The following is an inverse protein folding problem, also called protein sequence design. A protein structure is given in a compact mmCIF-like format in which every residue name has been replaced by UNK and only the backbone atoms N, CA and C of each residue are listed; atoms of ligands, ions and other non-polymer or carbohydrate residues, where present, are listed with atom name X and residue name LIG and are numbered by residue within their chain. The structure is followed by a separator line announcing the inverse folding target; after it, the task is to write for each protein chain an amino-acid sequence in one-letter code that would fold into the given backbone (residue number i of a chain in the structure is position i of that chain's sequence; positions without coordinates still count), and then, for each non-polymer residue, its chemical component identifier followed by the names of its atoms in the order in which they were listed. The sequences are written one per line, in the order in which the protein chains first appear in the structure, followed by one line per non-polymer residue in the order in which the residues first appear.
data_IF_539974845547
#
_entry.id   IF_539974845547
#
_cell.length_a   1.000
_cell.length_b   1.000
_cell.length_c   1.000
_cell.angle_alpha   90.00
_cell.angle_beta   90.00
_cell.angle_gamma   90.00
#
_symmetry.space_group_name_H-M   'P 1'
#
loop_
_entity.id
_entity.type
_entity.pdbx_description
1 polymer ?
#
# COMPACT_ATOMS: atom_id res chain seq x y z
N UNK A 1 -23.39 -2.34 32.83
CA UNK A 1 -24.60 -2.21 33.78
C UNK A 1 -24.95 -3.51 34.26
N UNK A 2 -24.79 -3.59 35.65
CA UNK A 2 -25.29 -4.02 36.66
C UNK A 2 -24.60 -4.24 38.22
N UNK A 3 -25.21 -4.09 39.21
CA UNK A 3 -25.46 -3.65 40.68
C UNK A 3 -25.55 -2.33 41.12
N UNK A 4 -26.47 -2.07 42.28
CA UNK A 4 -27.58 -2.53 42.40
C UNK A 4 -28.60 -0.79 42.89
N UNK A 5 -29.50 -0.51 42.45
CA UNK A 5 -30.14 0.62 42.70
C UNK A 5 -30.58 1.14 43.74
N UNK A 6 -30.09 0.42 45.25
CA UNK A 6 -30.99 0.44 46.31
C UNK A 6 -30.11 1.35 46.97
N UNK A 7 -29.25 1.56 46.95
CA UNK A 7 -28.39 2.42 47.49
C UNK A 7 -27.39 4.08 47.01
N UNK A 8 -27.75 4.72 46.21
CA UNK A 8 -27.45 5.86 44.81
C UNK A 8 -27.62 6.62 45.87
N UNK A 9 -28.57 6.58 47.12
CA UNK A 9 -28.49 8.59 48.10
C UNK A 9 -28.27 7.44 49.27
N UNK A 10 -27.26 6.61 49.59
CA UNK A 10 -27.76 6.57 51.56
C UNK A 10 -26.21 7.34 51.57
N UNK A 11 -26.68 8.61 52.18
CA UNK A 11 -25.30 9.45 53.30
C UNK A 11 -25.29 8.78 54.87
N UNK A 12 -24.56 8.52 55.80
CA UNK A 12 -25.02 8.63 57.39
C UNK A 12 -23.40 9.24 57.93
N UNK A 13 -23.80 9.24 58.83
CA UNK A 13 -22.80 10.67 59.87
C UNK A 13 -21.80 9.39 60.44
N UNK A 14 -20.53 9.73 60.23
CA UNK A 14 -18.98 9.09 61.21
C UNK A 14 -18.57 10.04 61.49
N UNK A 15 -17.47 9.32 62.47
CA UNK A 15 -16.25 10.37 63.21
C UNK A 15 -15.14 10.34 62.24
N UNK A 16 -14.01 10.99 61.86
CA UNK A 16 -12.70 10.75 60.84
C UNK A 16 -11.66 10.96 61.49
N UNK A 17 -10.24 10.59 61.27
CA UNK A 17 -9.27 11.21 61.90
C UNK A 17 -8.27 10.96 61.04
N UNK A 18 -7.60 12.26 60.61
CA UNK A 18 -6.66 11.95 59.30
C UNK A 18 -5.18 11.46 59.63
N UNK A 19 -4.44 11.53 58.78
CA UNK A 19 -3.33 10.82 59.05
C UNK A 19 -2.28 11.78 60.12
N UNK A 20 -2.54 12.96 60.03
CA UNK A 20 -1.61 14.07 61.03
C UNK A 20 -2.40 13.67 62.40
N UNK A 21 -3.12 12.29 62.80
CA UNK A 21 -3.54 12.85 63.89
C UNK A 21 -4.37 13.56 64.72
N UNK A 22 -4.82 14.29 63.61
CA UNK A 22 -5.68 15.63 64.14
C UNK A 22 -7.20 14.70 64.92
N UNK A 23 -7.99 15.49 66.54
CA UNK A 23 -8.69 15.27 66.64
C UNK A 23 -10.00 14.42 65.58
N UNK A 24 -10.75 13.99 66.37
CA UNK A 24 -11.53 13.04 65.43
C UNK A 24 -12.75 14.26 64.81
N UNK A 25 -13.49 14.33 63.69
CA UNK A 25 -13.98 15.07 63.20
C UNK A 25 -14.92 14.54 62.62
N UNK A 26 -16.36 15.09 63.01
CA UNK A 26 -17.80 14.43 62.58
C UNK A 26 -17.88 14.90 60.92
N UNK A 27 -18.21 13.79 60.27
CA UNK A 27 -17.94 13.59 58.87
C UNK A 27 -19.46 13.17 58.10
N UNK A 28 -19.78 13.51 57.07
CA UNK A 28 -20.70 12.62 55.97
C UNK A 28 -20.20 12.03 55.27
N UNK A 29 -20.18 10.63 55.30
CA UNK A 29 -19.87 9.56 54.41
C UNK A 29 -20.49 9.38 53.54
N UNK A 30 -20.33 9.07 52.16
CA UNK A 30 -21.51 8.36 50.82
C UNK A 30 -21.05 7.63 49.90
N UNK A 31 -21.69 6.95 49.71
CA UNK A 31 -21.43 6.09 48.71
C UNK A 31 -21.31 6.44 47.29
N UNK A 32 -20.15 5.98 46.43
CA UNK A 32 -20.65 6.07 44.97
C UNK A 32 -20.50 4.60 44.27
N UNK A 33 -19.94 4.78 43.36
CA UNK A 33 -19.78 2.96 42.53
C UNK A 33 -18.77 2.30 43.12
N UNK A 34 -17.50 2.80 43.28
CA UNK A 34 -16.31 1.78 44.07
C UNK A 34 -15.74 2.29 45.13
N UNK A 35 -16.26 3.78 45.44
CA UNK A 35 -15.23 4.88 46.45
C UNK A 35 -16.56 4.85 47.68
N UNK A 36 -15.70 5.26 48.99
CA UNK A 36 -16.39 5.72 49.92
C UNK A 36 -16.11 7.16 50.02
N UNK A 37 -16.82 8.61 50.05
CA UNK A 37 -16.82 9.49 49.71
C UNK A 37 -16.79 9.76 51.58
N UNK A 38 -15.30 10.97 51.54
CA UNK A 38 -15.83 11.32 53.64
C UNK A 38 -15.63 12.53 53.25
N UNK A 39 -16.71 13.69 53.19
CA UNK A 39 -16.69 15.00 53.26
C UNK A 39 -17.29 15.59 54.92
N UNK A 40 -17.07 16.56 55.00
CA UNK A 40 -18.02 17.82 56.03
C UNK A 40 -19.36 17.93 55.67
N UNK A 41 -19.89 18.16 56.88
CA UNK A 41 -21.52 18.54 56.51
C UNK A 41 -21.73 20.25 55.73
N UNK A 42 -20.60 20.74 55.30
CA UNK A 42 -21.06 21.97 54.27
C UNK A 42 -20.41 21.69 52.75
N UNK A 43 -20.52 19.90 52.59
CA UNK A 43 -20.51 19.67 51.29
C UNK A 43 -18.61 19.71 50.95
N UNK A 44 -17.84 19.85 51.88
CA UNK A 44 -16.32 19.81 51.45
C UNK A 44 -15.31 18.85 51.59
N UNK A 45 -15.13 18.52 50.97
CA UNK A 45 -14.57 16.93 50.70
C UNK A 45 -13.38 17.15 51.64
N UNK A 46 -13.21 15.89 52.24
CA UNK A 46 -11.97 15.69 52.90
C UNK A 46 -10.72 14.84 52.05
N UNK A 47 -11.72 13.22 51.97
CA UNK A 47 -10.56 12.47 51.11
C UNK A 47 -11.92 11.34 50.61
N UNK A 48 -11.23 10.54 49.91
CA UNK A 48 -11.93 9.34 49.18
C UNK A 48 -11.42 7.59 49.12
N UNK A 49 -12.10 6.95 49.64
CA UNK A 49 -11.22 5.68 50.14
C UNK A 49 -11.65 4.44 48.88
N UNK A 50 -11.09 3.37 47.96
CA UNK A 50 -11.35 3.11 47.30
C UNK A 50 -12.24 1.63 48.20
N UNK A 51 -13.64 1.34 48.05
CA UNK A 51 -14.31 0.13 49.08
C UNK A 51 -13.29 -1.10 48.71
N UNK A 52 -12.81 -1.85 47.78
CA UNK A 52 -12.33 -2.61 47.93
C UNK A 52 -10.87 -3.26 48.77
N UNK A 53 -10.35 -1.89 49.11
CA UNK A 53 -9.25 -1.87 50.30
C UNK A 53 -9.40 -1.70 51.50
N UNK A 54 -10.92 -1.16 51.73
CA UNK A 54 -11.16 -0.84 53.19
C UNK A 54 -10.99 -2.08 54.54
N UNK A 55 -10.23 -1.82 55.31
CA UNK A 55 -10.12 -2.79 55.98
C UNK A 55 -10.49 -2.91 57.35
N UNK A 56 -10.80 -3.74 57.89
CA UNK A 56 -11.77 -3.71 59.53
C UNK A 56 -10.38 -3.35 60.53
N UNK A 57 -10.31 -2.39 61.26
CA UNK A 57 -9.74 -2.08 62.42
C UNK A 57 -10.30 -2.20 63.84
N UNK A 58 -9.63 -2.54 64.78
CA UNK A 58 -10.20 -2.33 66.20
C UNK A 58 -10.42 -0.50 66.35
N UNK A 59 -12.11 -1.19 67.06
CA UNK A 59 -12.39 0.30 68.12
C UNK A 59 -13.25 0.40 68.13
N UNK A 60 -14.02 1.43 69.03
CA UNK A 60 -15.57 1.39 70.12
C UNK A 60 -16.61 1.63 69.27
N UNK A 61 -16.82 2.06 67.70
CA UNK A 61 -17.85 1.75 67.23
C UNK A 61 -18.08 0.89 66.40
N UNK A 62 -19.49 0.85 65.68
CA UNK A 62 -20.27 -0.28 65.59
C UNK A 62 -18.80 -1.38 64.19
N UNK A 63 -18.81 -0.04 63.35
CA UNK A 63 -17.30 -0.91 62.08
C UNK A 63 -16.46 0.34 62.91
N UNK A 64 -15.18 0.19 62.68
CA UNK A 64 -14.14 1.31 62.65
C UNK A 64 -12.83 0.79 61.32
N UNK A 65 -13.02 1.80 60.18
CA UNK A 65 -12.31 1.50 58.89
C UNK A 65 -11.11 1.91 58.76
N UNK A 66 -10.24 1.45 58.04
CA UNK A 66 -9.48 2.73 57.51
C UNK A 66 -8.60 1.83 55.92
N UNK A 67 -8.26 2.78 55.11
CA UNK A 67 -7.71 2.57 53.76
C UNK A 67 -7.28 1.74 53.34
N UNK A 68 -6.34 1.36 53.82
CA UNK A 68 -5.67 -0.38 53.76
C UNK A 68 -4.35 -0.35 55.30
N UNK A 69 -4.28 -1.31 55.41
CA UNK A 69 -3.79 -2.13 56.71
C UNK A 69 -2.52 -1.12 57.54
N UNK A 70 -1.53 -0.45 56.59
CA UNK A 70 -0.52 0.45 56.96
C UNK A 70 -0.93 2.27 57.25
N UNK A 71 -2.02 2.76 56.55
CA UNK A 71 -2.31 4.07 56.74
C UNK A 71 -2.97 4.09 58.41
N UNK A 72 -3.05 5.53 58.99
CA UNK A 72 -2.81 5.78 60.06
C UNK A 72 -4.42 6.12 60.09
N UNK A 73 -4.72 6.91 59.14
CA UNK A 73 -6.43 7.47 59.23
C UNK A 73 -7.41 6.68 59.85
N UNK A 74 -8.44 6.91 60.38
CA UNK A 74 -9.35 5.72 60.55
C UNK A 74 -10.66 6.60 60.53
N UNK A 75 -11.52 5.49 60.53
CA UNK A 75 -13.10 6.41 60.17
C UNK A 75 -14.06 4.82 60.86
N UNK A 76 -14.61 5.43 62.05
CA UNK A 76 -15.61 4.78 62.87
C UNK A 76 -17.29 5.09 62.59
N UNK A 77 -18.01 4.61 62.27
CA UNK A 77 -19.62 4.35 61.82
C UNK A 77 -20.48 3.68 62.99
N UNK A 78 -21.47 4.14 62.96
CA UNK A 78 -22.48 3.94 63.89
C UNK A 78 -23.69 3.34 62.83
N UNK A 79 -24.24 3.92 61.69
CA UNK A 79 -25.17 3.78 61.20
C UNK A 79 -25.01 1.90 60.65
N UNK A 80 -26.25 1.14 61.24
CA UNK A 80 -26.87 0.12 60.68
C UNK A 80 -26.86 -0.56 58.82
N UNK A 81 -27.60 0.43 58.49
CA UNK A 81 -27.75 0.49 57.10
C UNK A 81 -26.29 0.76 55.70
N UNK A 82 -25.79 2.10 56.27
CA UNK A 82 -24.31 1.89 55.78
C UNK A 82 -23.85 0.95 56.16
N UNK A 83 -23.45 0.26 57.34
CA UNK A 83 -22.15 -0.62 57.76
C UNK A 83 -22.86 -1.97 56.70
N UNK A 84 -24.38 -1.99 56.29
CA UNK A 84 -24.37 -3.19 55.68
C UNK A 84 -24.69 -3.19 54.13
N UNK A 85 -24.17 -1.96 53.74
CA UNK A 85 -24.05 -1.50 52.31
C UNK A 85 -22.64 -1.50 52.12
N UNK A 86 -21.27 -0.80 53.02
CA UNK A 86 -20.17 -1.43 52.66
C UNK A 86 -19.68 -3.04 52.67
N UNK A 87 -20.45 -3.59 53.59
CA UNK A 87 -20.12 -5.29 53.17
C UNK A 87 -20.38 -5.87 52.59
N UNK A 88 -21.81 -5.28 51.54
CA UNK A 88 -22.46 -5.67 50.38
C UNK A 88 -21.58 -5.66 49.45
N UNK A 89 -21.23 -4.38 49.25
CA UNK A 89 -20.26 -3.55 48.36
C UNK A 89 -18.82 -4.22 48.36
N UNK A 90 -17.95 -4.60 49.51
CA UNK A 90 -17.32 -4.76 49.48
C UNK A 90 -16.81 -7.00 49.08
N UNK A 91 -17.88 -7.06 49.39
CA UNK A 91 -18.55 -8.47 48.74
C UNK A 91 -18.46 -8.72 47.39
N UNK A 92 -19.26 -7.92 47.16
CA UNK A 92 -19.19 -7.67 45.50
C UNK A 92 -18.12 -7.34 44.32
N UNK A 93 -17.23 -6.16 45.57
CA UNK A 93 -15.83 -6.25 44.71
C UNK A 93 -14.80 -7.48 44.90
N UNK A 94 -14.79 -8.26 46.00
CA UNK A 94 -14.25 -9.48 46.12
C UNK A 94 -14.74 -10.29 45.02
N UNK A 95 -15.77 -10.11 44.96
CA UNK A 95 -16.36 -11.76 44.10
C UNK A 95 -15.77 -11.40 42.41
N UNK A 96 -16.21 -9.85 42.45
CA UNK A 96 -15.74 -9.63 40.84
C UNK A 96 -13.95 -9.49 40.54
N UNK A 97 -13.25 -9.45 41.75
CA UNK A 97 -11.99 -9.79 41.77
C UNK A 97 -12.00 -11.39 41.57
N UNK A 98 -12.23 -12.01 41.86
CA UNK A 98 -12.19 -13.51 41.54
C UNK A 98 -12.73 -14.07 40.32
N UNK A 99 -13.40 -13.00 40.15
CA UNK A 99 -14.36 -13.57 38.59
C UNK A 99 -13.40 -12.45 37.44
N UNK A 100 -12.56 -11.78 37.80
CA UNK A 100 -11.34 -11.38 36.72
C UNK A 100 -10.84 -12.71 35.84
N UNK A 101 -11.12 -12.71 34.59
CA UNK A 101 -9.67 -13.64 34.29
C UNK A 101 -9.02 -13.50 34.30
N UNK A 102 -8.83 -14.84 34.96
CA UNK A 102 -7.14 -14.70 34.91
C UNK A 102 -6.06 -14.54 33.96
N UNK A 103 -5.04 -13.57 33.99
CA UNK A 103 -4.28 -13.09 33.17
C UNK A 103 -4.18 -14.06 32.00
N UNK A 104 -4.22 -13.22 31.02
CA UNK A 104 -3.71 -14.28 29.65
C UNK A 104 -2.28 -14.76 29.56
N UNK A 105 -1.81 -15.74 29.98
CA UNK A 105 -0.70 -16.43 30.17
C UNK A 105 0.10 -15.20 28.78
N UNK A 106 1.36 -14.67 29.48
CA UNK A 106 2.59 -14.16 28.42
C UNK A 106 2.58 -15.06 27.24
N UNK A 107 2.48 -14.82 25.89
CA UNK A 107 2.77 -15.90 25.16
C UNK A 107 4.25 -16.12 25.00
N UNK A 108 4.37 -17.30 25.27
CA UNK A 108 6.00 -17.71 25.96
C UNK A 108 6.73 -17.43 24.63
N UNK A 109 8.60 -17.12 24.99
CA UNK A 109 8.90 -16.48 24.21
C UNK A 109 9.12 -16.97 22.83
N UNK A 110 8.85 -18.76 22.38
CA UNK A 110 8.73 -19.13 21.53
C UNK A 110 7.01 -18.30 20.12
N UNK A 111 6.09 -18.16 20.83
CA UNK A 111 4.96 -18.22 20.48
C UNK A 111 5.59 -15.93 19.99
N UNK A 112 6.40 -15.60 20.87
CA UNK A 112 6.64 -14.21 20.50
C UNK A 112 7.92 -14.02 19.36
N UNK A 113 8.57 -15.12 19.26
CA UNK A 113 9.24 -15.28 18.12
C UNK A 113 8.42 -15.62 16.52
N UNK A 114 7.59 -16.46 16.22
CA UNK A 114 6.80 -16.71 15.81
C UNK A 114 5.83 -15.23 15.64
N UNK A 115 5.13 -15.01 16.04
CA UNK A 115 4.61 -13.57 15.62
C UNK A 115 5.48 -12.49 15.06
N UNK A 116 6.88 -12.18 15.66
CA UNK A 116 7.81 -11.62 15.16
C UNK A 116 8.22 -12.53 13.43
N UNK A 117 8.41 -13.44 13.42
CA UNK A 117 8.58 -13.90 12.05
C UNK A 117 7.71 -13.84 11.38
N UNK A 118 6.20 -14.37 11.58
CA UNK A 118 5.41 -13.85 10.93
C UNK A 118 4.72 -12.26 10.58
N UNK A 119 5.52 -11.15 10.89
CA UNK A 119 5.11 -9.78 11.36
C UNK A 119 6.13 -9.66 9.92
N UNK A 120 7.36 -10.16 10.08
CA UNK A 120 8.63 -9.61 9.20
C UNK A 120 8.03 -10.50 7.89
N UNK A 121 7.88 -11.79 7.71
CA UNK A 121 7.36 -12.41 6.55
C UNK A 121 6.47 -11.52 6.06
N UNK A 122 5.05 -10.43 6.38
CA UNK A 122 4.01 -10.32 6.26
C UNK A 122 4.74 -8.81 5.51
N UNK A 123 5.19 -7.96 6.39
CA UNK A 123 5.98 -7.14 5.94
C UNK A 123 6.97 -7.06 4.31
N UNK A 124 7.29 -8.41 4.26
CA UNK A 124 8.64 -8.63 3.53
C UNK A 124 7.80 -8.57 2.20
N UNK A 125 6.42 -10.12 2.16
CA UNK A 125 5.42 -10.45 1.42
C UNK A 125 4.69 -8.90 0.74
N UNK A 126 4.68 -7.91 1.86
CA UNK A 126 3.70 -6.72 1.28
C UNK A 126 4.73 -6.21 0.25
N UNK A 127 5.55 -6.00 0.52
CA UNK A 127 6.82 -4.90 0.04
C UNK A 127 7.37 -5.62 -1.16
N UNK A 128 7.33 -7.06 -1.70
CA UNK A 128 7.27 -7.58 -2.64
C UNK A 128 6.18 -7.60 -3.20
N UNK A 129 4.78 -8.01 -3.20
CA UNK A 129 3.55 -7.64 -3.65
C UNK A 129 3.11 -6.36 -4.22
N UNK A 130 4.07 -4.93 -3.65
CA UNK A 130 3.77 -3.55 -3.66
C UNK A 130 4.78 -2.86 -4.75
N UNK A 131 6.10 -3.69 -4.72
CA UNK A 131 7.29 -3.44 -5.91
C UNK A 131 6.71 -3.35 -7.14
N UNK A 132 5.96 -3.80 -7.88
CA UNK A 132 5.40 -3.89 -9.27
C UNK A 132 5.25 -2.57 -9.28
N UNK A 133 3.62 -1.95 -8.86
CA UNK A 133 3.03 -1.11 -8.74
C UNK A 133 4.32 -0.12 -8.44
N UNK A 134 4.87 0.27 -7.78
CA UNK A 134 5.74 1.29 -7.52
C UNK A 134 6.56 1.51 -8.48
N UNK A 135 7.31 0.50 -9.63
CA UNK A 135 8.19 0.40 -10.30
C UNK A 135 7.43 1.45 -11.85
N UNK A 136 6.18 0.70 -12.10
CA UNK A 136 5.35 1.24 -12.94
C UNK A 136 5.20 2.80 -12.72
N UNK A 137 4.37 3.46 -11.28
CA UNK A 137 4.45 4.56 -11.20
C UNK A 137 5.78 5.54 -11.26
N UNK A 138 7.11 4.99 -10.85
CA UNK A 138 8.11 5.59 -10.88
C UNK A 138 8.26 5.65 -12.45
N UNK A 139 7.91 4.75 -13.27
CA UNK A 139 8.37 4.70 -14.63
C UNK A 139 7.94 6.41 -15.54
N UNK A 140 6.02 6.07 -14.69
CA UNK A 140 5.21 7.15 -15.40
C UNK A 140 5.29 8.52 -14.83
N UNK A 141 6.36 8.67 -13.76
CA UNK A 141 7.04 9.65 -13.01
C UNK A 141 7.87 10.43 -14.25
N UNK A 142 8.55 9.73 -14.85
CA UNK A 142 9.74 10.09 -16.05
C UNK A 142 8.86 11.33 -16.91
N UNK A 143 10.17 12.31 -17.47
CA UNK A 143 9.51 13.48 -18.16
C UNK A 143 9.45 12.46 -19.32
N UNK A 144 8.46 13.01 -20.26
CA UNK A 144 7.95 12.45 -21.33
C UNK A 144 8.88 12.09 -22.63
N UNK A 145 10.05 13.46 -22.25
CA UNK A 145 11.48 13.54 -23.47
C UNK A 145 11.94 12.03 -23.21
N UNK A 146 12.28 11.94 -21.57
CA UNK A 146 13.46 10.74 -20.85
C UNK A 146 12.80 9.41 -21.68
N UNK A 147 12.17 9.32 -21.26
CA UNK A 147 11.40 8.48 -21.77
C UNK A 147 11.51 7.65 -23.62
N UNK A 148 11.15 8.70 -24.11
CA UNK A 148 11.17 8.74 -25.70
C UNK A 148 12.53 8.79 -26.03
N UNK A 149 13.51 9.35 -25.21
CA UNK A 149 15.36 9.35 -25.63
C UNK A 149 15.80 7.36 -25.73
N UNK A 150 15.26 7.57 -24.17
CA UNK A 150 15.16 5.98 -24.00
C UNK A 150 15.07 4.50 -24.91
N UNK A 151 13.58 4.89 -25.27
CA UNK A 151 13.44 4.09 -26.30
C UNK A 151 14.30 4.13 -27.60
N UNK A 152 14.25 5.36 -28.29
CA UNK A 152 15.21 5.63 -29.29
C UNK A 152 17.02 5.27 -28.83
N UNK A 153 17.38 5.17 -27.53
CA UNK A 153 18.93 4.44 -27.72
C UNK A 153 18.40 3.04 -27.30
N UNK A 154 17.32 2.64 -27.22
CA UNK A 154 17.05 0.90 -27.02
C UNK A 154 16.73 0.37 -28.36
N UNK A 155 16.01 0.80 -29.45
CA UNK A 155 15.44 0.65 -30.67
C UNK A 155 17.22 1.09 -31.57
N UNK A 156 18.15 1.51 -31.29
CA UNK A 156 19.42 1.78 -32.11
C UNK A 156 20.37 0.67 -31.24
N UNK A 157 20.07 -0.10 -30.18
CA UNK A 157 21.38 -0.67 -29.36
C UNK A 157 20.56 -1.95 -30.13
N UNK A 158 19.32 -2.03 -30.33
CA UNK A 158 18.60 -3.82 -30.66
C UNK A 158 18.67 -3.75 -32.13
N UNK A 159 18.53 -2.94 -33.26
CA UNK A 159 18.85 -3.05 -34.67
C UNK A 159 20.15 -2.39 -34.94
N UNK A 160 20.79 -1.69 -34.71
CA UNK A 160 22.23 -1.39 -35.25
C UNK A 160 21.94 -0.48 -36.52
N UNK A 161 23.04 -1.18 -37.21
CA UNK A 161 22.89 -0.89 -38.99
C UNK A 161 21.51 -1.58 -39.58
N UNK A 162 21.01 -2.30 -38.69
CA UNK A 162 19.94 -2.97 -39.64
C UNK A 162 18.61 -2.61 -39.43
N UNK A 163 18.78 -1.40 -39.33
CA UNK A 163 17.25 -0.03 -39.60
C UNK A 163 17.33 0.47 -40.80
N UNK A 164 16.05 0.42 -41.14
CA UNK A 164 15.88 1.02 -42.80
C UNK A 164 16.42 2.27 -42.60
N UNK A 165 16.63 2.75 -43.66
CA UNK A 165 17.94 4.41 -43.70
C UNK A 165 17.05 5.09 -44.90
N UNK A 166 16.45 4.45 -46.18
CA UNK A 166 16.02 5.35 -47.18
C UNK A 166 15.16 6.28 -46.78
N UNK A 167 15.48 7.31 -47.70
CA UNK A 167 14.18 8.26 -46.93
C UNK A 167 12.87 8.29 -47.23
N UNK A 168 13.09 7.73 -48.71
CA UNK A 168 11.37 7.37 -49.01
C UNK A 168 10.47 6.81 -48.15
N UNK A 169 11.52 5.49 -47.83
CA UNK A 169 10.67 4.76 -46.70
C UNK A 169 10.38 5.24 -45.16
N UNK A 170 11.50 6.46 -44.61
CA UNK A 170 11.62 6.95 -43.67
C UNK A 170 10.16 7.87 -43.47
N UNK A 171 10.32 8.72 -44.70
CA UNK A 171 9.27 10.04 -44.96
C UNK A 171 7.83 8.84 -45.19
N UNK A 172 7.23 7.91 -45.33
CA UNK A 172 5.83 7.06 -45.49
C UNK A 172 5.92 6.40 -44.29
N UNK A 173 6.60 6.42 -43.29
CA UNK A 173 6.87 5.64 -41.74
C UNK A 173 6.47 6.59 -41.07
N UNK A 174 7.05 8.16 -41.23
CA UNK A 174 6.65 9.36 -40.27
C UNK A 174 5.37 9.89 -40.99
N UNK A 175 4.37 9.45 -41.82
CA UNK A 175 3.25 9.70 -42.17
C UNK A 175 2.02 8.21 -41.45
N UNK A 176 2.93 7.37 -41.63
CA UNK A 176 2.03 6.22 -40.66
C UNK A 176 2.06 6.86 -39.07
N UNK A 177 3.46 7.00 -38.57
CA UNK A 177 3.65 7.12 -37.16
C UNK A 177 2.70 7.99 -36.99
N UNK A 178 2.74 9.46 -37.92
CA UNK A 178 1.24 10.47 -37.52
C UNK A 178 -0.16 9.86 -37.42
N UNK A 179 -0.50 9.12 -38.42
CA UNK A 179 -1.68 8.31 -38.12
C UNK A 179 -1.93 7.51 -37.10
N UNK A 180 -1.07 6.48 -36.71
CA UNK A 180 -0.82 5.48 -35.87
C UNK A 180 -1.03 6.74 -34.31
N UNK A 181 -0.48 7.93 -34.27
CA UNK A 181 -0.22 8.75 -32.88
C UNK A 181 -1.62 9.16 -32.78
N UNK A 182 -2.54 9.36 -34.50
CA UNK A 182 -3.37 10.37 -33.91
C UNK A 182 -4.95 9.46 -34.01
N UNK A 183 -4.17 8.12 -33.91
CA UNK A 183 -5.50 7.16 -34.34
C UNK A 183 -5.78 6.19 -32.39
N UNK A 184 -4.50 5.95 -32.21
CA UNK A 184 -4.41 5.79 -30.97
C UNK A 184 -4.42 6.68 -30.08
N UNK A 185 -5.89 6.07 -28.88
CA UNK A 185 -6.28 7.82 -28.30
C UNK A 185 -4.91 7.71 -27.32
N UNK A 186 -3.79 8.54 -27.90
CA UNK A 186 -2.19 8.82 -27.47
C UNK A 186 -2.71 9.59 -25.63
N UNK A 187 -2.88 8.86 -24.87
CA UNK A 187 -2.88 9.49 -23.43
C UNK A 187 -1.86 10.65 -23.58
N UNK A 188 -2.17 11.83 -22.91
CA UNK A 188 -1.16 12.72 -22.80
C UNK A 188 0.23 12.25 -22.54
N UNK A 189 1.04 12.75 -23.65
CA UNK A 189 2.31 12.44 -23.50
C UNK A 189 3.89 11.61 -24.11
N UNK A 190 2.96 10.81 -25.45
CA UNK A 190 4.03 10.51 -26.23
C UNK A 190 3.50 9.99 -27.46
N UNK A 191 3.95 10.60 -28.57
CA UNK A 191 3.53 9.43 -30.02
C UNK A 191 4.19 8.65 -30.44
N UNK A 192 3.31 7.69 -31.20
CA UNK A 192 3.79 6.37 -31.44
C UNK A 192 4.96 6.68 -32.70
N UNK A 193 5.90 6.43 -32.63
CA UNK A 193 6.66 6.15 -33.66
C UNK A 193 7.72 4.37 -34.56
N UNK A 194 6.96 4.69 -35.58
CA UNK A 194 7.46 3.41 -36.35
C UNK A 194 8.91 3.11 -36.88
N UNK A 195 9.30 2.66 -36.92
CA UNK A 195 10.68 2.14 -36.97
C UNK A 195 10.81 0.81 -37.95
N UNK A 196 11.78 0.39 -39.04
CA UNK A 196 11.49 -1.11 -39.80
C UNK A 196 13.19 -1.45 -39.38
N UNK A 197 13.12 -2.72 -39.27
CA UNK A 197 14.48 -3.49 -38.91
C UNK A 197 14.21 -4.70 -39.18
N UNK A 198 15.60 -5.31 -40.17
CA UNK A 198 15.58 -6.88 -40.00
C UNK A 198 16.19 -7.23 -38.72
N UNK A 199 15.52 -8.28 -38.25
CA UNK A 199 15.46 -9.12 -36.72
C UNK A 199 15.90 -10.70 -37.16
N UNK A 200 17.25 -11.05 -36.40
CA UNK A 200 17.13 -12.34 -36.07
C UNK A 200 16.00 -13.24 -35.77
N UNK A 201 15.57 -14.40 -36.08
CA UNK A 201 14.73 -15.02 -35.19
C UNK A 201 13.40 -15.44 -35.98
N UNK A 202 12.20 -16.40 -35.29
CA UNK A 202 10.89 -16.22 -36.01
C UNK A 202 10.09 -15.29 -35.25
N UNK A 203 10.44 -14.29 -34.72
CA UNK A 203 9.48 -13.45 -33.52
C UNK A 203 8.12 -12.90 -33.97
N UNK A 204 7.73 -12.37 -32.98
CA UNK A 204 6.20 -11.27 -33.18
C UNK A 204 6.74 -10.53 -34.05
N UNK A 205 5.72 -9.92 -35.43
CA UNK A 205 5.86 -9.20 -36.37
C UNK A 205 6.57 -7.60 -36.25
N UNK A 206 6.20 -6.85 -34.64
CA UNK A 206 6.59 -5.87 -34.07
C UNK A 206 6.78 -5.78 -32.78
N UNK A 207 7.59 -4.85 -31.86
CA UNK A 207 7.47 -4.85 -30.66
C UNK A 207 7.38 -3.58 -30.12
N UNK A 208 6.99 -3.69 -29.13
CA UNK A 208 7.14 -2.18 -28.57
C UNK A 208 8.39 -1.68 -27.94
N UNK A 209 8.61 -0.39 -27.89
CA UNK A 209 9.77 0.17 -26.82
C UNK A 209 9.34 1.23 -26.07
N UNK A 210 10.06 1.69 -24.89
CA UNK A 210 9.53 2.71 -23.99
C UNK A 210 9.21 3.88 -24.73
N UNK A 211 8.50 5.27 -24.63
CA UNK A 211 8.29 6.02 -24.86
C UNK A 211 7.42 6.13 -26.11
N UNK A 212 6.46 5.25 -26.61
CA UNK A 212 6.40 4.80 -27.93
C UNK A 212 6.75 4.36 -29.46
N UNK A 213 7.55 4.25 -28.95
CA UNK A 213 8.31 3.42 -29.86
C UNK A 213 7.99 1.79 -30.59
N UNK A 214 7.55 2.04 -31.92
CA UNK A 214 7.28 0.56 -32.54
C UNK A 214 8.45 0.10 -33.21
N UNK A 215 9.15 -1.02 -32.87
CA UNK A 215 10.05 -1.85 -33.70
C UNK A 215 9.57 -2.81 -34.70
N UNK A 216 9.13 -2.82 -35.63
CA UNK A 216 8.44 -3.34 -36.95
C UNK A 216 9.91 -3.97 -37.52
N UNK A 217 9.15 -5.88 -37.86
CA UNK A 217 10.18 -6.24 -38.89
C UNK A 217 9.67 -5.97 -40.18
N UNK A 218 11.17 -5.92 -40.87
CA UNK A 218 11.33 -6.37 -42.69
C UNK A 218 10.50 -7.06 -42.47
N UNK A 219 10.85 -8.46 -42.65
CA UNK A 219 9.76 -9.63 -42.97
C UNK A 219 8.60 -9.55 -42.71
N UNK A 220 7.82 -9.11 -41.85
CA UNK A 220 6.63 -8.95 -41.53
C UNK A 220 6.16 -7.51 -42.51
N UNK A 221 6.76 -6.39 -42.50
CA UNK A 221 6.52 -5.90 -43.90
C UNK A 221 6.62 -6.32 -45.06
N UNK A 222 7.47 -7.29 -45.95
CA UNK A 222 7.35 -8.16 -46.82
C UNK A 222 6.12 -9.48 -47.12
N UNK A 223 6.14 -9.43 -45.58
CA UNK A 223 4.69 -10.27 -46.01
C UNK A 223 2.95 -10.02 -45.81
N UNK A 224 3.19 -8.50 -45.78
CA UNK A 224 1.85 -7.70 -45.68
C UNK A 224 1.36 -7.42 -47.08
N UNK A 225 -0.08 -7.77 -47.35
CA UNK A 225 -0.02 -8.05 -48.63
C UNK A 225 -0.56 -6.26 -49.08
N UNK A 226 -0.61 -5.51 -47.99
CA UNK A 226 -1.30 -4.14 -48.34
C UNK A 226 -0.89 -3.29 -47.02
N UNK A 227 -0.87 -2.21 -46.92
CA UNK A 227 -0.30 -1.30 -45.53
C UNK A 227 -1.82 -1.02 -44.35
N UNK A 228 -2.96 -1.92 -45.12
CA UNK A 228 -3.65 -2.22 -44.10
C UNK A 228 -3.91 -3.19 -43.03
N UNK A 229 -2.92 -4.40 -44.05
CA UNK A 229 -2.46 -5.78 -43.17
C UNK A 229 -1.39 -4.97 -42.51
N UNK A 230 -0.45 -4.50 -42.76
CA UNK A 230 0.89 -4.54 -41.99
C UNK A 230 0.80 -3.35 -40.75
N UNK A 231 -0.40 -2.79 -41.10
CA UNK A 231 -0.87 -1.38 -39.59
C UNK A 231 -1.60 -2.83 -38.88
N UNK A 232 -2.37 -3.64 -39.45
CA UNK A 232 -3.24 -4.82 -38.04
C UNK A 232 -2.00 -5.58 -37.26
N UNK A 233 -0.87 -5.77 -38.32
CA UNK A 233 0.30 -6.44 -37.76
C UNK A 233 1.00 -5.86 -36.58
N UNK A 234 1.20 -4.51 -36.59
CA UNK A 234 1.85 -3.15 -36.05
C UNK A 234 0.61 -3.39 -34.77
N UNK A 235 -0.54 -3.57 -34.92
CA UNK A 235 -1.66 -2.99 -33.50
C UNK A 235 -1.87 -3.21 -32.61
N UNK A 236 -0.92 -4.62 -31.68
CA UNK A 236 -0.81 -5.20 -30.76
C UNK A 236 0.66 -4.44 -30.03
N UNK A 237 1.59 -4.12 -31.32
CA UNK A 237 2.51 -3.46 -30.38
C UNK A 237 2.56 -2.04 -30.18
N UNK A 238 1.55 -1.18 -31.10
CA UNK A 238 1.10 0.07 -30.67
C UNK A 238 0.07 0.25 -29.39
N UNK A 239 -0.79 -0.81 -29.10
CA UNK A 239 -1.47 -0.90 -27.68
C UNK A 239 -0.70 -0.98 -26.62
N UNK A 240 0.41 -1.74 -26.98
CA UNK A 240 1.78 -2.24 -25.90
C UNK A 240 2.36 -0.97 -25.28
N UNK A 241 2.89 -0.28 -26.95
CA UNK A 241 3.38 1.37 -26.61
C UNK A 241 2.94 2.34 -26.29
N UNK A 242 1.60 2.37 -26.37
CA UNK A 242 1.10 3.52 -25.52
C UNK A 242 0.73 3.03 -23.93
N UNK A 243 0.26 1.78 -23.99
CA UNK A 243 -0.01 1.50 -22.56
C UNK A 243 0.91 1.14 -21.60
N UNK A 244 2.44 1.42 -21.97
CA UNK A 244 3.47 1.37 -21.56
C UNK A 244 3.40 0.12 -20.70
N UNK A 245 2.92 -1.07 -20.91
CA UNK A 245 2.72 -2.12 -19.92
C UNK A 245 4.10 -2.99 -19.90
N UNK A 246 4.88 -3.17 -21.49
CA UNK A 246 6.09 -3.49 -21.61
C UNK A 246 7.47 -2.91 -20.61
N UNK A 247 7.11 -1.66 -20.99
CA UNK A 247 8.27 -1.24 -20.11
C UNK A 247 8.51 -1.65 -18.60
N UNK A 248 7.09 -1.37 -18.05
CA UNK A 248 6.95 -2.03 -16.42
C UNK A 248 7.15 -3.40 -16.23
N UNK A 249 7.05 -4.05 -17.38
CA UNK A 249 7.29 -5.80 -17.59
C UNK A 249 8.70 -5.95 -17.48
N UNK A 250 9.40 -5.72 -18.71
CA UNK A 250 10.66 -5.17 -18.50
C UNK A 250 11.98 -5.02 -17.75
N UNK A 251 11.01 -3.62 -17.43
CA UNK A 251 11.84 -3.51 -16.07
C UNK A 251 12.11 -4.54 -14.95
N UNK A 252 10.80 -5.11 -14.18
CA UNK A 252 10.63 -5.90 -13.54
C UNK A 252 11.47 -7.57 -13.84
N UNK A 253 11.58 -7.66 -14.99
CA UNK A 253 12.21 -9.34 -15.14
C UNK A 253 13.51 -8.44 -15.17
N UNK A 254 13.78 -7.06 -15.70
CA UNK A 254 15.21 -6.73 -15.09
C UNK A 254 15.90 -6.51 -13.39
N UNK A 255 14.72 -6.03 -12.77
CA UNK A 255 14.79 -5.29 -11.17
C UNK A 255 16.06 -6.00 -10.47
N UNK A 256 16.14 -7.27 -10.20
CA UNK A 256 17.51 -7.51 -10.51
C UNK A 256 18.91 -6.86 -10.52
N UNK A 257 18.93 -6.83 -11.73
CA UNK A 257 20.09 -6.10 -12.30
C UNK A 257 19.80 -4.49 -12.04
N UNK A 258 18.61 -3.88 -12.08
CA UNK A 258 18.41 -2.94 -12.12
C UNK A 258 18.79 -2.36 -10.26
N UNK A 259 18.24 -3.02 -9.52
CA UNK A 259 18.85 -2.86 -8.15
C UNK A 259 20.16 -3.21 -7.88
N UNK A 260 20.85 -4.26 -8.72
CA UNK A 260 22.51 -3.71 -8.67
C UNK A 260 22.59 -2.84 -9.17
N UNK A 261 22.62 -2.41 -10.14
CA UNK A 261 23.19 -1.43 -10.68
C UNK A 261 22.97 -0.05 -10.06
N UNK A 262 21.59 0.23 -9.04
CA UNK A 262 21.27 1.37 -8.05
C UNK A 262 22.06 0.88 -7.15
N UNK A 263 22.39 -0.48 -6.48
CA UNK A 263 22.88 -0.82 -5.15
C UNK A 263 24.51 -0.21 -5.27
N UNK A 264 24.96 -0.55 -6.41
CA UNK A 264 26.36 -0.46 -7.04
C UNK A 264 26.69 1.38 -7.28
N UNK A 265 25.92 1.70 -7.34
CA UNK A 265 25.53 3.59 -7.66
C UNK A 265 25.74 3.42 -9.12
N UNK A 266 25.76 2.50 -9.82
CA UNK A 266 26.01 2.63 -11.25
C UNK A 266 24.79 2.60 -12.16
N UNK A 267 24.01 3.70 -12.30
CA UNK A 267 23.00 3.92 -13.10
C UNK A 267 23.30 4.71 -14.35
N UNK A 268 24.17 4.23 -15.16
CA UNK A 268 24.97 4.81 -16.38
C UNK A 268 23.82 4.53 -17.38
N UNK A 269 24.49 5.27 -18.53
CA UNK A 269 23.19 5.45 -19.57
C UNK A 269 23.01 4.06 -20.25
N UNK A 270 24.16 3.73 -20.27
CA UNK A 270 24.69 2.45 -20.66
C UNK A 270 23.52 0.88 -20.15
N UNK A 271 23.24 0.60 -18.96
CA UNK A 271 22.51 0.37 -17.99
C UNK A 271 20.97 0.32 -18.10
N UNK A 272 21.09 1.52 -18.09
CA UNK A 272 19.43 1.91 -18.53
C UNK A 272 18.75 1.32 -19.73
N UNK A 273 19.93 1.78 -21.08
CA UNK A 273 19.91 1.15 -22.32
C UNK A 273 19.78 -0.26 -22.75
N UNK A 274 19.87 -0.99 -21.71
CA UNK A 274 20.06 -2.46 -21.53
C UNK A 274 19.14 -2.97 -21.06
N UNK A 275 18.50 -2.37 -20.04
CA UNK A 275 17.67 -2.69 -19.58
C UNK A 275 16.11 -1.97 -20.28
N UNK A 276 15.93 -1.13 -21.16
CA UNK A 276 14.61 -0.45 -22.05
C UNK A 276 14.84 -1.79 -23.55
N UNK A 277 16.36 -1.84 -23.62
CA UNK A 277 16.33 -3.04 -25.08
C UNK A 277 15.57 -4.48 -24.40
N UNK A 278 15.95 -5.05 -23.33
CA UNK A 278 14.80 -6.21 -22.64
C UNK A 278 13.68 -6.09 -23.02
N UNK A 279 13.08 -4.90 -22.71
CA UNK A 279 11.26 -4.59 -23.21
C UNK A 279 11.48 -4.81 -24.86
N UNK A 280 12.50 -5.15 -26.02
CA UNK A 280 12.30 -5.02 -27.32
C UNK A 280 12.68 -6.64 -27.69
N UNK A 281 12.73 -7.71 -25.93
CA UNK A 281 12.57 -9.27 -26.38
C UNK A 281 11.47 -10.04 -26.52
N UNK A 282 11.33 -11.16 -27.26
CA UNK A 282 10.15 -11.94 -27.61
C UNK A 282 9.04 -11.90 -26.37
N UNK A 283 8.27 -11.87 -25.67
CA UNK A 283 7.16 -12.32 -24.64
C UNK A 283 7.07 -13.37 -24.20
N UNK A 284 7.46 -14.27 -23.26
CA UNK A 284 7.76 -15.60 -23.34
C UNK A 284 5.56 -16.26 -23.19
N UNK A 285 5.19 -15.10 -23.45
CA UNK A 285 3.72 -15.34 -24.04
C UNK A 285 3.39 -14.73 -24.61
N UNK A 286 2.46 -14.89 -26.11
CA UNK A 286 2.25 -13.27 -26.86
C UNK A 286 0.88 -13.23 -25.99
N UNK A 287 0.93 -11.37 -26.55
CA UNK A 287 -0.28 -10.72 -25.57
C UNK A 287 -1.85 -11.00 -26.12
N UNK A 288 -2.37 -11.29 -25.26
CA UNK A 288 -3.93 -11.39 -25.54
C UNK A 288 -4.18 -10.26 -26.42
N UNK A 289 -5.13 -10.18 -27.04
CA UNK A 289 -5.87 -9.19 -27.81
C UNK A 289 -6.86 -8.38 -27.02
N UNK A 290 -6.41 -7.53 -26.34
CA UNK A 290 -6.82 -6.68 -25.77
C UNK A 290 -7.95 -5.63 -26.41
N UNK A 291 -8.59 -5.09 -25.56
CA UNK A 291 -9.40 -3.96 -26.20
C UNK A 291 -8.64 -2.50 -27.10
N UNK A 292 -7.47 -2.36 -26.35
CA UNK A 292 -6.51 -1.23 -26.63
C UNK A 292 -6.60 -1.99 -27.96
N UNK A 293 -5.91 -3.07 -28.73
CA UNK A 293 -5.38 -3.54 -29.74
C UNK A 293 -6.78 -3.17 -30.52
N UNK A 294 -8.06 -3.50 -30.33
CA UNK A 294 -9.32 -3.57 -30.97
C UNK A 294 -9.15 -2.17 -31.39
N UNK A 295 -9.19 -1.49 -30.24
CA UNK A 295 -9.25 0.15 -30.57
C UNK A 295 -8.38 0.85 -31.77
N UNK A 296 -7.17 0.72 -31.52
CA UNK A 296 -6.01 0.46 -32.79
C UNK A 296 -6.17 0.02 -33.93
N UNK A 297 -6.92 -1.16 -34.10
CA UNK A 297 -7.48 -1.54 -35.44
C UNK A 297 -8.59 -1.06 -35.64
N UNK A 298 -9.46 -0.45 -34.93
CA UNK A 298 -10.88 0.50 -35.29
C UNK A 298 -10.30 1.77 -36.21
N UNK A 299 -9.66 2.89 -35.40
CA UNK A 299 -9.12 3.20 -35.72
C UNK A 299 -7.95 3.57 -36.72
N UNK A 300 -7.46 2.66 -36.80
CA UNK A 300 -6.51 1.92 -38.21
C UNK A 300 -7.62 1.87 -39.73
N UNK A 301 -8.81 2.20 -39.49
CA UNK A 301 -9.69 1.63 -40.85
C UNK A 301 -9.72 2.37 -41.60
N UNK A 302 -9.20 3.43 -41.71
CA UNK A 302 -8.88 4.30 -43.15
C UNK A 302 -7.23 3.89 -43.27
N UNK A 303 -7.32 4.06 -44.51
CA UNK A 303 -5.77 3.65 -45.20
C UNK A 303 -4.50 4.95 -44.57
N UNK A 304 -4.35 4.28 -44.20
CA UNK A 304 -2.79 5.01 -43.50
C UNK A 304 -1.68 5.53 -44.02
N UNK A 305 -1.80 4.90 -44.94
CA UNK A 305 -0.77 5.10 -45.75
C UNK A 305 -1.37 5.01 -47.81
N UNK A 306 -0.52 5.92 -48.36
CA UNK A 306 -0.92 5.88 -49.88
C UNK A 306 -0.56 4.84 -50.31
N UNK A 307 -0.72 4.48 -52.00
CA UNK A 307 -0.45 3.47 -52.61
C UNK A 307 1.49 3.89 -53.23
N UNK A 308 1.55 5.16 -53.33
CA UNK A 308 2.59 5.51 -53.38
C UNK A 308 3.90 5.33 -52.06
N UNK A 309 3.40 5.70 -51.32
CA UNK A 309 4.06 5.84 -49.72
C UNK A 309 4.07 3.94 -48.98
N UNK A 310 3.25 3.68 -49.92
CA UNK A 310 3.81 1.62 -49.65
C UNK A 310 4.20 1.26 -50.29
N UNK A 311 4.29 1.63 -51.73
CA UNK A 311 5.47 1.47 -52.60
C UNK A 311 7.02 1.90 -52.58
N UNK A 312 6.71 2.46 -52.27
CA UNK A 312 8.19 3.59 -51.30
C UNK A 312 9.10 2.39 -49.78
N UNK A 313 8.08 2.78 -48.93
CA UNK A 313 8.38 1.50 -48.09
C UNK A 313 8.62 0.08 -48.32
N UNK A 314 8.33 -0.65 -48.72
CA UNK A 314 8.59 -1.49 -49.37
C UNK A 314 9.77 -1.53 -50.15
N UNK A 315 9.98 -0.66 -51.28
CA UNK A 315 11.18 -0.83 -52.05
C UNK A 315 12.28 -0.15 -51.13
N UNK A 316 12.08 0.34 -49.67
CA UNK A 316 13.41 1.00 -49.69
C UNK A 316 13.61 -0.15 -48.26
N UNK A 317 12.61 -0.78 -47.55
CA UNK A 317 13.17 -1.38 -46.60
C UNK A 317 13.00 -2.76 -46.63
N UNK A 318 12.04 -3.61 -47.64
CA UNK A 318 11.70 -5.03 -47.49
C UNK A 318 13.15 -5.44 -49.28
N UNK A 319 12.99 -4.77 -50.16
CA UNK A 319 13.88 -5.13 -50.93
C UNK A 319 15.20 -4.59 -51.52
N UNK A 320 15.52 -3.30 -50.73
CA UNK A 320 16.97 -2.89 -50.42
C UNK A 320 17.38 -3.27 -49.93
N UNK A 321 18.05 -4.83 -49.88
CA UNK A 321 18.94 -5.44 -49.72
C UNK A 321 18.90 -6.77 -50.27
#
# INVERSE_FOLDING_TARGET
MTAAPRYDILEAPGWYVGADGAPPVEVLVSFGRATLTIQRFDETPITHWPIASLVDMPGSAAMTLAPDNAAPERLALQDRDMIEAINALRAAAQAAADAAPKARRPLGPGARWALALLFVGALGAGLWAAAPGAIDAMSAAAPPETRAALGAAAVRAAAGDALCADPAAAAALARLSAALSTAALAQPGAPVRVVVAALPGPDAPARAAPGGWVLARAEALAAAPGPDAFADLLAPAVAEAVSGARTGRALRDSALDALRGLLAGDLDAASLTRAASAALRPPAEPPQDGDAARAVRNALARPALSADDWAALRAGCAEGR
#
